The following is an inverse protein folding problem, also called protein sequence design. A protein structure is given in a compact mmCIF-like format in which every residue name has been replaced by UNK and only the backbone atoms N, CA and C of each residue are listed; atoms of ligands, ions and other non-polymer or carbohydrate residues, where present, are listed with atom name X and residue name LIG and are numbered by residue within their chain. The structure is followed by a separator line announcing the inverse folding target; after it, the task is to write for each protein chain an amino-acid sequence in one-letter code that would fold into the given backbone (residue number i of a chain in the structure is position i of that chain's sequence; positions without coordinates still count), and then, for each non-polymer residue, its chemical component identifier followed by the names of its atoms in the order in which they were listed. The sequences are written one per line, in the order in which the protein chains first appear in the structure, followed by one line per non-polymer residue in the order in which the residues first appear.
data_IF_088592657085
#
_entry.id   IF_088592657085
#
_cell.length_a   1.000
_cell.length_b   1.000
_cell.length_c   1.000
_cell.angle_alpha   90.00
_cell.angle_beta   90.00
_cell.angle_gamma   90.00
#
_symmetry.space_group_name_H-M   'P 1'
#
loop_
_entity.id
_entity.type
_entity.pdbx_description
1 polymer ?
#
# COMPACT_ATOMS: atom_id res chain seq x y z
N UNK A 1 -6.63 8.44 -7.13
CA UNK A 1 -7.34 9.04 -6.51
C UNK A 1 -7.15 10.36 -5.16
N UNK A 2 -7.01 11.41 -5.75
CA UNK A 2 -6.45 12.73 -4.76
C UNK A 2 -7.65 12.89 -3.73
N UNK A 3 -7.08 12.63 -2.12
CA UNK A 3 -8.01 12.98 -1.22
C UNK A 3 -7.79 14.31 -1.20
N UNK A 4 -8.59 14.88 -1.63
CA UNK A 4 -8.37 16.47 -1.28
C UNK A 4 -9.29 17.42 -0.28
N UNK A 5 -10.20 16.73 0.41
CA UNK A 5 -10.52 17.01 1.54
C UNK A 5 -11.41 15.62 2.09
N UNK A 6 -11.78 15.67 4.00
CA UNK A 6 -13.06 14.27 4.31
C UNK A 6 -13.97 15.57 4.90
N UNK A 7 -14.23 16.55 3.74
CA UNK A 7 -15.65 17.04 4.23
C UNK A 7 -15.25 18.19 5.44
N UNK A 8 -14.18 18.41 5.95
CA UNK A 8 -14.35 19.24 6.86
C UNK A 8 -12.85 19.76 7.30
N UNK A 9 -11.61 19.04 6.32
CA UNK A 9 -10.24 19.43 6.53
C UNK A 9 -10.04 18.79 4.79
N UNK A 10 -8.89 19.83 4.99
CA UNK A 10 -8.02 19.49 3.74
C UNK A 10 -6.74 18.81 3.96
N UNK A 11 -6.55 18.06 2.97
CA UNK A 11 -5.81 17.39 2.95
C UNK A 11 -3.93 17.57 2.68
N UNK A 12 -3.41 17.94 3.67
CA UNK A 12 -2.37 18.35 3.24
C UNK A 12 -1.17 17.41 2.47
N UNK A 13 -1.05 16.01 3.04
CA UNK A 13 -0.29 15.41 2.43
C UNK A 13 -1.01 13.55 2.48
N UNK A 14 -0.36 12.70 1.65
CA UNK A 14 -0.83 11.26 1.89
C UNK A 14 0.46 10.47 1.53
N UNK A 15 0.68 9.43 2.40
CA UNK A 15 1.42 9.30 2.60
C UNK A 15 0.99 7.30 2.46
N UNK A 16 2.23 6.60 1.65
CA UNK A 16 1.84 4.99 1.72
C UNK A 16 2.79 4.04 2.29
N UNK A 17 2.70 2.99 3.05
CA UNK A 17 3.37 1.75 3.13
C UNK A 17 3.09 1.28 3.04
N UNK A 18 3.98 0.06 2.33
CA UNK A 18 3.84 -1.12 2.42
C UNK A 18 5.07 -2.00 2.68
N UNK A 19 3.84 -3.65 3.33
CA UNK A 19 4.95 -4.79 4.25
C UNK A 19 5.01 -5.63 3.13
N UNK A 20 6.12 -5.95 2.32
CA UNK A 20 5.96 -6.68 1.26
C UNK A 20 6.90 -8.06 1.50
N UNK A 21 6.85 -9.13 1.05
CA UNK A 21 8.11 -10.46 0.96
C UNK A 21 8.62 -10.14 -0.04
N UNK A 22 10.28 -10.14 0.35
CA UNK A 22 11.13 -9.83 -0.26
C UNK A 22 11.86 -10.64 -1.02
N UNK A 23 10.91 -12.41 -0.82
CA UNK A 23 11.07 -13.21 -1.56
C UNK A 23 10.27 -13.16 -2.88
N UNK A 24 9.03 -12.99 -2.90
CA UNK A 24 7.79 -13.32 -3.97
C UNK A 24 7.52 -11.72 -4.73
N UNK A 25 7.71 -10.66 -3.49
CA UNK A 25 7.17 -9.56 -3.78
C UNK A 25 5.77 -9.51 -3.41
N UNK A 26 5.43 -9.65 -2.68
CA UNK A 26 3.95 -9.89 -2.52
C UNK A 26 3.60 -9.15 -1.46
N UNK A 27 2.63 -8.50 -1.60
CA UNK A 27 2.26 -7.30 -0.57
C UNK A 27 1.12 -7.80 0.27
N UNK A 28 1.92 -7.73 2.14
CA UNK A 28 0.87 -8.31 2.79
C UNK A 28 0.50 -7.39 3.42
N UNK A 29 0.43 -5.96 3.61
CA UNK A 29 0.18 -4.80 4.29
C UNK A 29 0.38 -3.65 3.55
N UNK A 30 -1.00 -3.02 3.77
CA UNK A 30 -0.71 -1.40 2.75
C UNK A 30 -1.36 -0.66 4.23
N UNK A 31 -0.17 0.21 4.76
CA UNK A 31 -0.64 1.25 5.78
C UNK A 31 -0.90 2.31 4.98
N UNK A 32 -1.64 3.27 4.95
CA UNK A 32 -2.10 4.68 4.59
C UNK A 32 -2.08 5.64 5.36
N UNK A 33 -1.39 6.69 5.58
CA UNK A 33 -1.57 7.78 6.29
C UNK A 33 -1.82 9.24 5.46
N UNK A 34 -2.60 9.45 5.90
CA UNK A 34 -3.32 11.04 5.33
C UNK A 34 -3.36 11.67 6.45
N UNK A 35 -2.07 12.99 6.48
CA UNK A 35 -1.98 14.22 7.04
C UNK A 35 -2.86 15.42 6.53
N UNK A 36 -3.44 15.57 7.60
CA UNK A 36 -4.28 16.75 7.26
C UNK A 36 -3.90 18.77 7.73
N UNK A 37 -4.78 19.16 6.78
CA UNK A 37 -3.75 20.71 6.98
C UNK A 37 -3.63 21.48 8.34
N UNK A 38 -2.66 21.36 9.00
CA UNK A 38 -2.71 22.23 10.25
C UNK A 38 -1.71 21.01 11.18
N UNK A 39 -1.50 19.56 10.92
CA UNK A 39 -1.13 18.72 12.03
C UNK A 39 -0.04 18.12 11.38
N UNK A 40 1.52 18.09 12.69
CA UNK A 40 2.66 18.07 11.98
C UNK A 40 2.55 17.01 11.10
N UNK A 41 3.68 16.58 10.32
CA UNK A 41 3.76 15.86 9.50
C UNK A 41 4.32 14.71 10.13
N UNK A 42 4.08 13.60 9.78
CA UNK A 42 4.56 11.94 9.90
C UNK A 42 5.75 11.77 9.70
N UNK A 43 6.87 11.45 10.33
CA UNK A 43 8.35 11.37 9.92
C UNK A 43 7.90 10.08 9.02
N UNK A 44 8.49 9.72 8.37
CA UNK A 44 8.79 8.08 7.46
C UNK A 44 9.30 7.02 8.92
N UNK A 45 9.83 7.30 9.83
CA UNK A 45 10.61 6.82 11.38
C UNK A 45 9.53 6.35 11.94
N UNK A 46 8.33 7.38 12.07
CA UNK A 46 6.96 7.20 13.04
C UNK A 46 6.30 6.00 11.68
N UNK A 47 6.33 6.69 10.57
CA UNK A 47 5.00 5.75 9.71
C UNK A 47 5.71 4.54 9.35
N UNK A 48 7.05 4.11 9.26
CA UNK A 48 7.38 2.45 9.74
C UNK A 48 7.16 1.87 10.79
N UNK A 49 7.40 3.01 11.99
CA UNK A 49 6.74 1.82 13.69
C UNK A 49 5.89 1.87 13.25
N UNK A 50 4.37 2.50 13.29
CA UNK A 50 3.48 1.94 13.16
C UNK A 50 2.81 1.68 12.37
N UNK A 51 3.25 1.56 10.97
CA UNK A 51 2.74 0.15 10.08
C UNK A 51 3.11 -1.05 10.56
N UNK A 52 5.05 -1.22 11.35
CA UNK A 52 4.79 -2.39 11.67
C UNK A 52 4.24 -2.89 12.91
N UNK A 53 3.79 -2.04 13.83
CA UNK A 53 2.74 -1.98 14.76
C UNK A 53 1.66 -3.09 14.74
N UNK A 54 1.12 -2.33 13.59
CA UNK A 54 -0.30 -2.38 13.13
C UNK A 54 -0.26 -4.07 12.48
N UNK A 55 0.95 -4.29 11.39
CA UNK A 55 0.79 -5.43 11.07
C UNK A 55 1.38 -6.60 12.20
N UNK A 56 2.38 -6.38 12.71
CA UNK A 56 1.94 -7.12 14.32
C UNK A 56 0.88 -7.58 14.73
N UNK A 57 0.02 -6.37 14.93
CA UNK A 57 -1.15 -6.50 15.91
C UNK A 57 -2.43 -7.32 14.80
N UNK A 58 -1.86 -7.24 13.25
CA UNK A 58 -2.65 -8.06 12.41
C UNK A 58 -2.54 -9.73 12.57
N UNK A 59 -1.17 -10.10 13.24
CA UNK A 59 -0.72 -11.42 13.49
C UNK A 59 0.37 -11.81 12.43
N UNK A 60 0.79 -11.23 11.78
CA UNK A 60 1.57 -10.99 10.14
C UNK A 60 3.21 -11.17 10.88
N UNK A 61 4.25 -11.69 10.48
CA UNK A 61 5.52 -11.87 10.82
C UNK A 61 6.58 -10.83 10.30
N UNK A 62 6.46 -9.37 11.03
CA UNK A 62 6.82 -8.29 10.82
C UNK A 62 8.93 -8.77 10.41
N UNK A 63 8.96 -9.93 10.55
CA UNK A 63 10.57 -9.76 10.63
C UNK A 63 11.06 -10.06 9.03
N UNK A 64 9.82 -11.19 8.69
CA UNK A 64 9.93 -11.51 7.10
C UNK A 64 9.61 -11.15 6.48
N UNK A 65 9.29 -9.58 6.53
CA UNK A 65 8.54 -8.29 5.40
C UNK A 65 9.76 -7.44 5.44
N UNK A 66 9.97 -6.96 4.33
CA UNK A 66 10.64 -5.17 4.24
C UNK A 66 9.06 -4.15 3.86
N UNK A 67 9.87 -3.26 4.20
CA UNK A 67 8.82 -1.45 4.34
C UNK A 67 9.59 -1.19 3.11
N UNK A 68 8.48 -0.99 2.09
CA UNK A 68 8.31 0.10 1.28
C UNK A 68 7.84 1.92 1.05
N UNK A 69 8.13 2.69 1.12
CA UNK A 69 7.63 3.84 0.81
C UNK A 69 7.06 4.10 -0.75
N UNK A 70 5.76 4.43 -0.77
CA UNK A 70 5.16 4.83 -1.98
C UNK A 70 4.25 6.17 -1.89
N UNK A 71 4.72 7.22 -2.91
CA UNK A 71 3.46 7.85 -2.82
C UNK A 71 2.08 7.74 -3.34
N UNK A 72 1.77 8.61 -2.68
CA UNK A 72 -0.10 8.64 -2.52
C UNK A 72 -0.76 8.25 -4.47
N UNK A 73 0.34 8.66 -5.16
CA UNK A 73 -0.18 8.57 -6.91
C UNK A 73 -0.11 7.57 -7.59
N UNK A 74 1.26 6.77 -6.52
CA UNK A 74 1.66 5.88 -7.31
C UNK A 74 0.63 4.06 -6.49
N UNK A 75 0.03 4.42 -5.51
CA UNK A 75 -1.16 3.40 -5.06
C UNK A 75 -2.33 3.80 -5.71
N UNK A 76 -3.29 2.95 -6.27
CA UNK A 76 -4.37 3.54 -6.45
C UNK A 76 -5.53 2.11 -6.36
N UNK A 77 -6.33 2.43 -5.36
CA UNK A 77 -7.33 0.83 -4.93
C UNK A 77 -7.90 0.10 -6.21
N UNK A 78 -7.85 0.56 -7.41
CA UNK A 78 -8.61 -0.04 -8.08
C UNK A 78 -7.53 -0.65 -9.31
N UNK A 79 -6.34 -1.18 -8.66
CA UNK A 79 -5.57 -2.03 -9.50
C UNK A 79 -4.86 -2.92 -8.33
N UNK A 80 -4.30 -4.00 -8.56
CA UNK A 80 -2.95 -4.66 -7.95
C UNK A 80 -1.98 -4.73 -8.36
N UNK A 81 -1.29 -4.60 -6.84
CA UNK A 81 0.14 -4.38 -7.18
C UNK A 81 0.88 -5.57 -6.21
N UNK A 82 2.35 -5.68 -6.98
CA UNK A 82 3.21 -6.78 -6.27
C UNK A 82 4.62 -5.75 -6.06
N UNK A 83 5.60 -5.76 -5.30
CA UNK A 83 6.86 -5.35 -5.27
C UNK A 83 7.74 -5.77 -6.05
N UNK A 84 8.43 -5.21 -6.77
CA UNK A 84 9.62 -6.12 -7.14
C UNK A 84 10.81 -5.47 -5.70
N UNK A 85 11.02 -6.73 -5.58
CA UNK A 85 12.06 -6.54 -4.61
C UNK A 85 13.50 -6.43 -4.83
N UNK A 86 14.12 -6.51 -6.09
CA UNK A 86 15.27 -6.07 -6.87
C UNK A 86 15.45 -4.43 -6.99
N UNK A 87 14.35 -3.99 -7.58
CA UNK A 87 14.43 -2.29 -7.87
C UNK A 87 13.71 -1.67 -6.45
N UNK A 88 12.93 -2.17 -5.18
CA UNK A 88 11.70 -1.92 -4.60
C UNK A 88 11.05 -1.21 -5.08
N UNK A 89 10.46 -1.34 -5.97
CA UNK A 89 9.83 -0.49 -6.41
C UNK A 89 7.84 -1.24 -6.67
N UNK A 90 7.22 -0.29 -6.98
CA UNK A 90 5.96 -0.70 -6.93
C UNK A 90 5.57 -1.47 -8.47
N UNK A 91 5.29 -2.56 -8.87
CA UNK A 91 4.86 -3.54 -9.97
C UNK A 91 3.01 -3.57 -9.84
N UNK A 92 2.32 -2.77 -11.12
CA UNK A 92 1.50 -2.58 -11.18
C UNK A 92 1.42 -3.89 -12.04
N UNK A 93 0.61 -4.59 -11.54
CA UNK A 93 -0.14 -6.04 -12.00
C UNK A 93 -1.42 -6.06 -12.85
N UNK A 94 -1.05 -6.33 -14.21
CA UNK A 94 -2.71 -6.16 -15.05
C UNK A 94 -3.43 -6.96 -14.46
N UNK A 95 -4.51 -6.74 -14.09
CA UNK A 95 -5.53 -7.61 -13.80
C UNK A 95 -5.60 -8.37 -14.70
N UNK A 96 -6.16 -10.02 -14.36
CA UNK A 96 -6.26 -10.89 -15.39
C UNK A 96 -7.67 -10.27 -16.03
N UNK A 97 -7.43 -10.25 -17.35
CA UNK A 97 -8.48 -10.04 -18.24
C UNK A 97 -9.55 -10.97 -17.72
N UNK A 98 -10.62 -10.97 -17.35
CA UNK A 98 -12.17 -11.38 -17.43
C UNK A 98 -12.11 -12.39 -18.82
N UNK A 99 -11.02 -12.99 -19.32
CA UNK A 99 -11.81 -13.17 -20.92
C UNK A 99 -10.96 -14.86 -20.20
N UNK A 100 -12.62 -15.32 -19.77
CA UNK A 100 -12.09 -16.98 -19.50
C UNK A 100 -12.55 -17.43 -18.06
N UNK A 101 -14.58 -17.31 -18.74
CA UNK A 101 -15.29 -18.29 -18.21
C UNK A 101 -16.63 -18.21 -18.81
N UNK A 102 -16.91 -18.27 -19.91
CA UNK A 102 -18.23 -18.35 -20.16
C UNK A 102 -18.37 -19.67 -21.41
N UNK A 103 -18.92 -20.96 -20.45
CA UNK A 103 -19.41 -21.76 -20.67
C UNK A 103 -18.65 -22.81 -21.67
N UNK A 104 -18.29 -23.95 -20.40
CA UNK A 104 -18.35 -25.71 -20.18
C UNK A 104 -19.46 -25.70 -20.62
N UNK A 105 -19.79 -26.23 -22.19
CA UNK A 105 -19.89 -27.65 -22.35
C UNK A 105 -21.96 -27.83 -21.62
N UNK A 106 -23.35 -27.53 -22.17
CA UNK A 106 -24.40 -28.82 -22.71
C UNK A 106 -24.17 -29.62 -23.85
#
# INVERSE_FOLDING_TARGET
MNFSSTGSQNVQSVSCCLLFDPQGGEIHHVHRVVTMEGAPDTSQAELEAQTLRAAQNLGLDTKRLQVLHVGANEFSERARYSVDPAKRTLKKEALPSRTGLRGAKS
#
